data_IF_575444345363
#
_entry.id   IF_575444345363
#
_cell.length_a   1.000
_cell.length_b   1.000
_cell.length_c   1.000
_cell.angle_alpha   90.00
_cell.angle_beta   90.00
_cell.angle_gamma   90.00
#
_symmetry.space_group_name_H-M   'P 1'
#
loop_
_entity.id
_entity.type
_entity.pdbx_description
1 polymer ?
#
# COMPACT_ATOMS: atom_id res chain seq x y z
N UNK A 1 -31.79 15.67 40.14
CA UNK A 1 -30.77 14.46 40.86
C UNK A 1 -31.76 12.99 40.50
N UNK A 2 -30.80 12.07 39.78
CA UNK A 2 -29.88 11.69 39.07
C UNK A 2 -29.95 10.74 38.09
N UNK A 3 -30.17 10.56 37.67
CA UNK A 3 -29.94 9.13 36.93
C UNK A 3 -28.77 8.38 37.17
N UNK A 4 -28.38 7.20 37.95
CA UNK A 4 -27.43 6.83 38.74
C UNK A 4 -27.26 5.61 37.52
N UNK A 5 -26.33 6.00 36.23
CA UNK A 5 -25.36 5.29 36.16
C UNK A 5 -24.02 4.70 37.01
N UNK A 6 -24.98 3.86 37.48
CA UNK A 6 -24.09 3.00 38.57
C UNK A 6 -22.86 1.78 38.10
N UNK A 7 -22.69 2.03 36.94
CA UNK A 7 -21.24 1.04 36.53
C UNK A 7 -20.45 1.86 35.23
N UNK A 8 -19.57 2.34 35.79
CA UNK A 8 -18.89 3.54 34.66
C UNK A 8 -17.12 2.60 34.94
N UNK A 9 -17.47 1.19 35.24
CA UNK A 9 -16.08 0.86 34.89
C UNK A 9 -16.08 -0.50 34.47
N UNK A 10 -16.44 -0.97 33.49
CA UNK A 10 -16.05 -2.14 32.58
C UNK A 10 -16.68 -1.67 30.84
N UNK A 11 -15.81 -0.34 31.24
CA UNK A 11 -15.17 -0.30 29.13
C UNK A 11 -13.84 -0.72 29.23
N UNK A 12 -13.37 -2.06 29.44
CA UNK A 12 -12.21 -2.76 29.33
C UNK A 12 -12.15 -2.84 27.84
N UNK A 13 -11.40 -1.71 27.25
CA UNK A 13 -11.02 -2.02 26.17
C UNK A 13 -11.47 -3.45 25.27
N UNK A 14 -12.31 -3.10 24.35
CA UNK A 14 -12.38 -4.07 23.57
C UNK A 14 -11.82 -3.52 22.26
N UNK A 15 -10.32 -3.48 22.37
CA UNK A 15 -9.64 -3.70 21.03
C UNK A 15 -10.21 -4.79 20.55
N UNK A 16 -10.88 -5.11 19.34
CA UNK A 16 -11.40 -5.90 18.95
C UNK A 16 -10.64 -7.16 18.39
N UNK A 17 -10.02 -7.94 18.47
CA UNK A 17 -9.20 -8.50 18.07
C UNK A 17 -9.16 -8.21 16.25
N UNK A 18 -7.67 -8.09 15.77
CA UNK A 18 -7.69 -7.80 14.42
C UNK A 18 -8.40 -9.18 13.89
N UNK A 19 -9.42 -9.05 13.20
CA UNK A 19 -10.69 -10.04 12.46
C UNK A 19 -9.51 -10.83 11.60
N UNK A 20 -10.30 -12.07 11.84
CA UNK A 20 -9.47 -13.53 10.80
C UNK A 20 -8.97 -13.06 9.61
N UNK A 21 -8.16 -12.95 8.97
CA UNK A 21 -7.67 -12.73 7.50
C UNK A 21 -9.04 -12.30 6.97
N UNK A 22 -8.59 -10.80 6.56
CA UNK A 22 -9.55 -9.63 5.54
C UNK A 22 -8.48 -10.59 3.85
N UNK A 23 -9.28 -11.76 3.04
CA UNK A 23 -8.56 -11.93 1.74
C UNK A 23 -8.70 -11.02 1.14
N UNK A 24 -7.54 -10.56 0.16
CA UNK A 24 -6.88 -9.53 -0.27
C UNK A 24 -7.52 -8.51 -0.85
N UNK A 25 -8.25 -7.62 -0.92
CA UNK A 25 -8.91 -6.75 -1.43
C UNK A 25 -8.37 -5.85 -2.34
N UNK A 26 -8.84 -5.55 -3.41
CA UNK A 26 -7.99 -4.88 -4.66
C UNK A 26 -6.40 -5.70 -5.50
N UNK A 27 -5.91 -5.13 -6.19
CA UNK A 27 -4.48 -5.93 -6.41
C UNK A 27 -3.52 -5.65 -5.44
N UNK A 28 -3.23 -6.75 -4.77
CA UNK A 28 -2.51 -6.55 -3.45
C UNK A 28 -2.30 -8.06 -2.96
N UNK A 29 -0.94 -8.35 -2.67
CA UNK A 29 -0.26 -9.62 -2.30
C UNK A 29 1.03 -9.76 -1.42
N UNK A 30 1.64 -10.63 -0.63
CA UNK A 30 2.10 -10.81 0.08
C UNK A 30 3.69 -10.86 0.50
N UNK A 31 4.51 -10.49 1.53
CA UNK A 31 6.04 -10.54 0.55
C UNK A 31 6.70 -10.29 3.03
N UNK A 32 7.59 -10.98 3.02
CA UNK A 32 8.43 -10.77 4.38
C UNK A 32 9.05 -9.51 4.17
N UNK A 33 9.04 -8.97 5.27
CA UNK A 33 10.06 -7.33 5.26
C UNK A 33 11.73 -8.08 5.61
N UNK A 34 12.36 -7.61 5.41
CA UNK A 34 14.04 -7.46 5.43
C UNK A 34 14.86 -6.20 5.64
N UNK A 35 14.78 -6.50 7.12
CA UNK A 35 15.30 -5.25 7.71
C UNK A 35 16.62 -4.92 8.19
N UNK A 36 17.46 -5.61 7.14
CA UNK A 36 18.72 -4.58 6.37
C UNK A 36 19.08 -3.85 5.14
N UNK A 37 19.50 -3.09 5.23
CA UNK A 37 19.66 -2.24 4.39
C UNK A 37 20.41 -2.98 3.07
N UNK A 38 19.44 -2.75 1.90
CA UNK A 38 20.69 -2.63 0.63
C UNK A 38 20.31 -2.75 -0.45
N UNK A 39 20.16 -3.31 -1.70
CA UNK A 39 19.49 -3.34 -2.94
C UNK A 39 18.94 -4.50 -3.47
N UNK A 40 19.06 -5.69 -2.92
CA UNK A 40 18.80 -6.97 -3.49
C UNK A 40 17.98 -7.50 -2.54
N UNK A 41 16.94 -7.96 -1.90
CA UNK A 41 15.96 -8.69 -1.34
C UNK A 41 16.57 -10.20 -1.59
N UNK A 42 16.01 -10.93 -0.77
CA UNK A 42 15.99 -12.36 -0.69
C UNK A 42 14.75 -12.81 -0.97
N UNK A 43 14.81 -14.13 -1.77
CA UNK A 43 13.18 -14.96 -2.31
C UNK A 43 12.26 -14.40 -1.34
N UNK A 44 11.13 -13.88 -1.93
CA UNK A 44 9.73 -13.64 -1.10
C UNK A 44 10.61 -12.97 -0.14
N UNK A 45 10.92 -11.42 -0.25
CA UNK A 45 11.39 -10.43 0.63
C UNK A 45 11.11 -9.46 -0.09
N UNK A 46 10.65 -8.21 0.78
CA UNK A 46 10.28 -6.98 0.67
C UNK A 46 11.13 -6.01 1.24
N UNK A 47 11.83 -4.62 1.27
CA UNK A 47 12.50 -4.10 2.08
C UNK A 47 12.83 -2.48 1.64
N UNK A 48 13.18 -1.70 2.55
CA UNK A 48 13.65 -0.11 1.84
C UNK A 48 14.58 0.09 2.26
N UNK A 49 15.65 1.22 1.08
CA UNK A 49 16.55 1.74 1.01
C UNK A 49 17.32 2.11 3.00
N UNK A 50 16.01 2.15 3.18
CA UNK A 50 16.47 3.09 4.72
C UNK A 50 15.65 2.34 5.73
N UNK A 51 15.72 2.32 7.20
CA UNK A 51 15.14 1.77 8.27
C UNK A 51 14.27 3.06 8.75
N UNK A 52 14.48 3.97 8.18
CA UNK A 52 13.23 4.79 9.10
C UNK A 52 12.43 5.50 7.64
N UNK A 53 11.04 5.04 8.20
CA UNK A 53 9.84 4.71 7.26
C UNK A 53 9.29 5.63 6.32
N UNK A 54 9.26 6.89 7.23
CA UNK A 54 9.61 8.31 6.51
C UNK A 54 10.44 8.84 5.27
N UNK A 55 11.64 8.31 5.59
CA UNK A 55 12.92 8.57 4.86
C UNK A 55 13.02 7.75 3.69
N UNK A 56 12.20 7.00 3.23
CA UNK A 56 12.12 5.90 2.51
C UNK A 56 12.03 6.57 0.90
N UNK A 57 12.97 6.56 -0.09
CA UNK A 57 13.06 6.60 -1.22
C UNK A 57 12.86 6.02 -2.50
N UNK A 58 13.00 4.71 -2.04
CA UNK A 58 13.48 2.91 -2.66
C UNK A 58 12.93 1.87 -2.22
N UNK A 59 12.12 1.29 -2.47
CA UNK A 59 11.94 -0.24 -2.09
C UNK A 59 11.69 -0.98 -3.23
N UNK A 60 12.79 -2.26 -2.81
CA UNK A 60 13.23 -3.23 -3.31
C UNK A 60 12.01 -4.51 -3.16
N UNK A 61 11.53 -5.27 -4.25
CA UNK A 61 10.15 -6.14 -4.17
C UNK A 61 11.10 -7.57 -5.38
N UNK A 62 10.97 -8.77 -4.18
CA UNK A 62 11.58 -10.19 -4.81
C UNK A 62 10.18 -9.55 -6.22
N UNK A 63 10.46 -10.58 -7.34
CA UNK A 63 9.51 -11.12 -7.73
C UNK A 63 8.63 -12.55 -7.20
N UNK A 64 9.19 -12.95 -6.20
CA UNK A 64 8.68 -14.11 -5.72
C UNK A 64 7.73 -13.66 -4.38
N UNK A 65 6.76 -13.87 -4.01
CA UNK A 65 6.17 -13.54 -2.99
C UNK A 65 6.05 -14.28 -1.74
N UNK A 66 5.40 -14.23 -0.51
CA UNK A 66 5.89 -15.07 0.73
C UNK A 66 5.39 -16.32 0.25
N UNK A 67 4.16 -16.69 -0.61
CA UNK A 67 3.78 -18.05 -1.03
C UNK A 67 4.35 -18.80 -1.78
N UNK A 68 6.23 -18.24 -2.13
CA UNK A 68 6.78 -18.89 -3.37
C UNK A 68 6.26 -18.86 -4.32
N UNK A 69 4.83 -17.82 -4.78
CA UNK A 69 4.43 -17.50 -6.44
C UNK A 69 5.31 -16.30 -6.72
N UNK A 70 5.44 -16.75 -8.30
CA UNK A 70 5.74 -15.47 -9.48
C UNK A 70 5.02 -14.55 -9.46
N UNK A 71 5.32 -13.26 -9.06
CA UNK A 71 4.25 -11.90 -9.22
C UNK A 71 4.78 -10.87 -9.88
N UNK A 72 6.05 -11.38 -10.94
CA UNK A 72 6.36 -10.78 -12.14
C UNK A 72 5.39 -9.76 -12.97
N UNK A 73 4.62 -10.52 -13.17
CA UNK A 73 3.42 -9.83 -13.63
C UNK A 73 2.34 -8.76 -12.77
N UNK A 74 2.03 -9.09 -11.91
CA UNK A 74 1.44 -8.17 -10.78
C UNK A 74 2.55 -6.76 -10.57
N UNK A 75 3.85 -6.88 -10.32
CA UNK A 75 4.41 -5.76 -9.75
C UNK A 75 4.73 -5.04 -11.48
N UNK A 76 4.57 -5.82 -12.78
CA UNK A 76 4.67 -5.29 -13.95
C UNK A 76 3.64 -4.23 -14.22
N UNK A 77 2.35 -4.62 -13.40
CA UNK A 77 0.82 -4.18 -13.91
C UNK A 77 1.00 -2.78 -13.13
N UNK A 78 2.01 -2.19 -12.73
CA UNK A 78 1.98 -1.13 -11.32
C UNK A 78 2.30 0.56 -12.58
N UNK A 79 2.78 -0.50 -13.89
CA UNK A 79 3.29 0.65 -15.05
C UNK A 79 2.08 0.30 -15.76
N UNK A 80 1.55 -0.36 -16.30
CA UNK A 80 0.44 -1.03 -17.08
C UNK A 80 -0.66 0.55 -17.51
N UNK A 81 -0.51 1.73 -17.32
CA UNK A 81 -1.54 2.76 -17.25
C UNK A 81 -0.64 4.23 -17.70
N UNK A 82 0.70 3.81 -17.63
CA UNK A 82 2.33 4.91 -17.87
C UNK A 82 2.44 5.65 -16.48
N UNK A 83 1.35 6.42 -15.97
CA UNK A 83 0.79 7.45 -14.75
C UNK A 83 0.88 6.65 -13.32
N UNK A 84 1.58 4.98 -13.22
CA UNK A 84 2.46 4.69 -11.71
C UNK A 84 0.46 4.81 -11.12
N UNK A 85 0.83 4.49 -9.92
CA UNK A 85 0.08 4.67 -8.90
C UNK A 85 0.55 4.82 -7.01
N UNK A 86 -0.99 4.23 -6.24
CA UNK A 86 -0.46 4.68 -5.02
C UNK A 86 -0.02 3.14 -4.38
N UNK A 87 1.06 3.16 -3.83
CA UNK A 87 1.15 1.74 -2.79
C UNK A 87 0.97 1.80 -1.54
N UNK A 88 0.62 0.67 -1.08
CA UNK A 88 0.54 1.33 0.35
C UNK A 88 0.61 -0.32 0.84
N UNK A 89 1.84 -0.86 1.98
CA UNK A 89 2.64 -1.68 2.41
C UNK A 89 2.06 -1.64 3.69
N UNK A 90 1.60 -2.59 4.77
CA UNK A 90 1.17 -2.72 5.84
C UNK A 90 1.42 -4.66 6.65
N UNK A 91 1.29 -4.45 7.85
CA UNK A 91 1.68 -5.64 8.52
C UNK A 91 0.32 -6.48 8.26
N UNK A 92 0.17 -7.99 8.10
CA UNK A 92 -1.36 -8.48 7.77
C UNK A 92 -1.34 -8.51 9.42
N UNK A 93 -1.54 -8.73 9.95
CA UNK A 93 -2.05 -9.32 11.52
C UNK A 93 -1.92 -7.32 12.32
N UNK A 94 -1.26 -6.17 11.97
CA UNK A 94 -1.66 -4.89 12.67
C UNK A 94 -1.45 -4.04 11.48
N UNK A 95 -2.70 -3.54 10.84
CA UNK A 95 -2.75 -2.62 10.00
C UNK A 95 -2.59 -1.17 10.58
N UNK A 96 -2.60 -1.06 11.99
CA UNK A 96 -1.68 0.30 12.26
C UNK A 96 -0.49 0.55 12.44
N UNK A 97 0.45 -0.63 11.84
CA UNK A 97 1.62 -0.76 10.73
C UNK A 97 2.00 -0.27 9.80
N UNK A 98 2.15 0.76 8.89
CA UNK A 98 2.01 0.90 7.59
C UNK A 98 2.77 2.22 7.14
N UNK A 99 3.20 1.81 5.92
CA UNK A 99 3.77 2.50 4.63
C UNK A 99 2.37 2.58 3.64
N UNK A 100 2.71 3.96 3.45
CA UNK A 100 2.25 4.51 2.08
C UNK A 100 2.76 5.84 0.95
N UNK A 101 3.07 5.43 -0.18
CA UNK A 101 3.47 6.77 -0.83
C UNK A 101 2.76 6.13 -2.74
N UNK A 102 3.68 7.30 -3.59
CA UNK A 102 3.30 7.28 -4.54
C UNK A 102 4.82 6.41 -5.66
N UNK A 103 3.98 5.66 -6.28
CA UNK A 103 5.40 5.49 -7.12
C UNK A 103 5.84 6.28 -8.56
N UNK A 104 7.05 6.21 -8.23
CA UNK A 104 7.20 7.61 -9.64
C UNK A 104 8.19 6.96 -10.69
N UNK A 105 8.77 6.03 -10.42
CA UNK A 105 9.39 4.83 -11.36
C UNK A 105 10.18 3.29 -11.30
N UNK A 106 9.91 2.27 -11.82
CA UNK A 106 9.81 0.74 -11.43
C UNK A 106 11.05 0.19 -12.50
N UNK A 107 11.78 -0.58 -11.84
CA UNK A 107 13.21 -0.84 -12.80
C UNK A 107 13.29 -2.14 -12.48
N UNK A 108 13.09 -3.23 -13.46
CA UNK A 108 13.57 -4.77 -13.31
C UNK A 108 14.96 -4.98 -13.43
N UNK A 109 15.70 -5.99 -12.68
CA UNK A 109 16.26 -6.33 -12.19
C UNK A 109 16.67 -7.58 -12.05
N UNK A 110 15.64 -8.49 -13.01
CA UNK A 110 15.70 -9.74 -13.19
C UNK A 110 14.72 -10.58 -12.47
N UNK A 111 15.26 -10.53 -10.95
CA UNK A 111 14.65 -11.72 -9.46
C UNK A 111 14.12 -10.54 -8.29
N UNK A 112 14.11 -9.15 -8.85
CA UNK A 112 13.48 -8.09 -8.11
C UNK A 112 13.23 -7.23 -8.79
N UNK A 113 12.34 -6.36 -8.62
CA UNK A 113 11.83 -4.44 -9.00
C UNK A 113 12.71 -3.63 -8.02
N UNK A 114 12.91 -2.76 -8.66
CA UNK A 114 13.51 -1.71 -7.64
C UNK A 114 12.46 -0.71 -7.71
N UNK A 115 11.86 -0.05 -6.97
CA UNK A 115 10.20 0.94 -7.08
C UNK A 115 11.13 2.40 -6.46
N UNK A 116 11.38 3.38 -6.95
CA UNK A 116 11.53 4.62 -6.93
C UNK A 116 10.23 5.24 -6.03
N UNK A 117 10.01 5.68 -5.23
CA UNK A 117 8.91 6.17 -4.33
C UNK A 117 8.97 7.49 -4.00
N UNK A 118 7.75 8.14 -3.34
CA UNK A 118 7.65 9.46 -2.67
C UNK A 118 6.72 9.02 -1.24
N UNK A 119 7.15 9.03 -0.14
CA UNK A 119 6.43 9.05 0.92
C UNK A 119 5.17 9.97 1.36
N UNK A 120 4.42 9.53 1.47
CA UNK A 120 2.88 9.83 1.91
C UNK A 120 2.84 10.19 3.67
N UNK A 121 2.81 9.29 3.78
CA UNK A 121 2.46 8.58 5.06
C UNK A 121 2.93 7.35 5.84
N UNK A 122 3.17 6.82 7.10
CA UNK A 122 3.93 5.48 7.53
C UNK A 122 3.41 5.88 9.61
N UNK A 123 3.29 4.92 9.83
CA UNK A 123 2.71 5.40 11.11
C UNK A 123 3.32 3.58 11.26
N UNK A 124 4.01 3.26 12.76
CA UNK A 124 5.23 2.59 12.68
C UNK A 124 6.50 1.87 11.95
N UNK A 125 6.97 0.90 12.48
CA UNK A 125 7.78 0.33 11.90
C UNK A 125 7.75 -1.31 11.59
N UNK A 126 8.21 -1.39 10.13
CA UNK A 126 8.71 -2.80 9.98
C UNK A 126 9.94 -3.89 10.94
N UNK A 127 9.53 -4.97 11.16
CA UNK A 127 10.66 -5.96 11.50
C UNK A 127 11.37 -6.62 10.78
N UNK A 128 12.04 -7.67 10.94
CA UNK A 128 12.62 -8.72 10.14
C UNK A 128 11.77 -9.77 9.95
N UNK A 129 11.50 -10.50 8.91
CA UNK A 129 10.23 -11.72 8.90
C UNK A 129 8.77 -11.03 9.11
N UNK A 130 8.20 -9.83 8.83
CA UNK A 130 6.81 -9.31 9.59
C UNK A 130 6.15 -9.92 8.21
N UNK A 131 5.04 -10.32 8.25
CA UNK A 131 4.17 -10.42 6.63
C UNK A 131 3.76 -9.41 6.36
N UNK A 132 3.54 -8.48 5.35
CA UNK A 132 3.83 -7.20 4.50
C UNK A 132 2.78 -7.71 3.52
N UNK A 133 1.94 -6.95 3.27
CA UNK A 133 0.49 -6.87 2.23
C UNK A 133 0.87 -5.37 1.93
N UNK A 134 1.17 -6.10 0.60
CA UNK A 134 1.36 -4.96 -0.75
C UNK A 134 -0.04 -4.58 -1.38
N UNK A 135 -0.45 -3.77 -1.57
CA UNK A 135 -1.82 -2.84 -1.97
C UNK A 135 -1.18 -2.07 -3.54
N UNK A 136 -1.72 -1.94 -4.24
CA UNK A 136 -1.60 -0.99 -5.38
C UNK A 136 -2.69 -0.46 -5.69
N UNK A 137 -3.04 0.49 -6.02
CA UNK A 137 -4.08 1.71 -6.81
C UNK A 137 -3.88 2.53 -7.52
N UNK A 138 -3.41 2.05 -8.87
CA UNK A 138 -3.59 3.28 -10.31
C UNK A 138 -4.03 4.71 -10.04
N UNK A 139 -3.32 5.41 -10.28
CA UNK A 139 -3.83 6.78 -10.24
C UNK A 139 -3.78 6.98 -11.88
N UNK A 140 -5.31 6.94 -12.17
CA UNK A 140 -6.20 7.24 -13.25
C UNK A 140 -6.28 8.66 -13.27
N UNK A 141 -5.24 9.98 -14.19
CA UNK A 141 -5.40 11.01 -14.68
C UNK A 141 -7.20 10.93 -15.71
N UNK A 142 -8.10 10.67 -14.32
CA UNK A 142 -9.52 11.35 -15.29
C UNK A 142 -9.34 12.33 -16.14
N UNK A 143 -9.59 11.89 -17.22
CA UNK A 143 -10.13 13.05 -18.68
C UNK A 143 -10.63 14.09 -17.80
N UNK A 144 -10.19 15.07 -17.89
CA UNK A 144 -11.26 16.23 -17.24
C UNK A 144 -12.55 15.99 -18.47
N UNK A 145 -13.62 15.68 -17.84
CA UNK A 145 -14.78 15.53 -18.39
C UNK A 145 -15.19 17.07 -19.37
N UNK A 146 -15.30 16.95 -20.53
CA UNK A 146 -15.90 17.90 -21.45
C UNK A 146 -16.92 18.37 -20.87
N UNK A 147 -16.77 19.11 -20.13
CA UNK A 147 -18.35 19.75 -19.23
C UNK A 147 -19.19 20.06 -21.15
N UNK A 148 -20.30 19.44 -21.39
CA UNK A 148 -21.17 19.23 -22.44
C UNK A 148 -20.89 21.05 -22.76
N UNK A 149 -20.73 21.76 -24.01
CA UNK A 149 -21.00 22.83 -24.25
C UNK A 149 -22.65 22.19 -24.81
N UNK A 150 -23.13 23.60 -23.58
CA UNK A 150 -24.70 23.69 -24.19
C UNK A 150 -24.94 24.85 -25.50
N UNK A 151 -25.27 23.99 -26.50
CA UNK A 151 -25.71 24.96 -27.59
C UNK A 151 -26.86 25.80 -26.87
N UNK A 152 -26.54 27.09 -26.18
CA UNK A 152 -27.48 28.26 -26.48
C UNK A 152 -28.57 28.64 -27.72
N UNK A 153 -29.27 27.40 -28.31
CA UNK A 153 -30.24 27.29 -29.65
C UNK A 153 -31.15 28.58 -28.54
N UNK A 154 -31.34 29.55 -28.94
CA UNK A 154 -32.48 30.82 -28.61
C UNK A 154 -34.00 30.51 -29.44
N UNK A 155 -34.41 31.36 -28.80
CA UNK A 155 -36.17 31.26 -29.31
C UNK A 155 -37.42 30.61 -28.69
N UNK A 156 -37.74 31.20 -27.26
CA UNK A 156 -39.13 30.78 -27.41
C UNK A 156 -39.26 32.63 -27.66
N UNK A 157 -40.33 33.13 -28.36
CA UNK A 157 -41.45 34.02 -28.20
C UNK A 157 -40.51 35.81 -28.29
#
# INVERSE_FOLDING_TARGET
MSCSCNDCTDITLFSGNPGTNGIFGGQSSKWKFDAVAGIAPAISYIRFNVGVPASVTTIYINETNFDSTDMSAFLASFNATGDYGLIRLFKEFDANTFWIGTITNIVDAGTYKTLTVTHTQSNGTFSADDAIVVSFTPIKQGALGAEGSIVATGVWD
#
